data_IF_264713500663
#
_entry.id   IF_264713500663
#
_cell.length_a   1.000
_cell.length_b   1.000
_cell.length_c   1.000
_cell.angle_alpha   90.00
_cell.angle_beta   90.00
_cell.angle_gamma   90.00
#
_symmetry.space_group_name_H-M   'P 1'
#
loop_
_entity.id
_entity.type
_entity.pdbx_description
1 polymer ?
#
# COMPACT_ATOMS: atom_id res chain seq x y z
N UNK A 1 -30.24 17.51 -22.23
CA UNK A 1 -30.68 18.47 -21.09
C UNK A 1 -31.40 17.72 -19.51
N UNK A 2 -30.65 17.24 -18.72
CA UNK A 2 -31.48 16.75 -17.87
C UNK A 2 -30.84 17.73 -16.70
N UNK A 3 -32.04 18.25 -15.68
CA UNK A 3 -32.43 19.29 -14.88
C UNK A 3 -30.96 19.62 -14.00
N UNK A 4 -30.45 20.43 -14.53
CA UNK A 4 -29.43 21.00 -13.38
C UNK A 4 -30.18 21.40 -11.89
N UNK A 5 -31.28 21.81 -12.05
CA UNK A 5 -32.17 22.15 -11.09
C UNK A 5 -32.29 21.40 -9.80
N UNK A 6 -32.14 19.87 -10.02
CA UNK A 6 -32.48 18.91 -9.28
C UNK A 6 -31.37 18.18 -8.51
N UNK A 7 -29.99 18.90 -9.10
CA UNK A 7 -28.82 18.37 -7.64
C UNK A 7 -28.89 19.28 -6.50
N UNK A 8 -29.21 20.92 -6.86
CA UNK A 8 -29.19 22.19 -6.02
C UNK A 8 -30.02 21.69 -4.86
N UNK A 9 -31.22 21.00 -5.24
CA UNK A 9 -32.15 20.90 -3.81
C UNK A 9 -31.69 19.41 -3.16
N UNK A 10 -30.93 18.70 -3.82
CA UNK A 10 -30.75 17.83 -2.87
C UNK A 10 -28.97 18.40 -2.35
N UNK A 11 -28.28 19.45 -1.90
CA UNK A 11 -27.39 19.77 -1.61
C UNK A 11 -27.92 20.55 -0.35
N UNK A 12 -28.93 21.23 -0.60
CA UNK A 12 -29.45 21.88 0.70
C UNK A 12 -29.70 21.46 1.86
N UNK A 13 -30.52 19.97 1.64
CA UNK A 13 -31.12 18.96 2.78
C UNK A 13 -30.49 18.50 3.44
N UNK A 14 -28.82 18.46 3.09
CA UNK A 14 -28.17 17.85 3.86
C UNK A 14 -27.33 18.60 4.71
N UNK A 15 -28.13 18.76 6.22
CA UNK A 15 -26.63 19.51 7.30
C UNK A 15 -26.01 18.62 7.75
N UNK A 16 -24.74 19.24 6.69
CA UNK A 16 -23.13 18.45 6.97
C UNK A 16 -22.79 19.33 7.99
N UNK A 17 -22.62 18.48 8.98
CA UNK A 17 -21.78 19.27 10.75
C UNK A 17 -21.51 20.57 10.15
N UNK A 18 -21.26 21.45 11.09
CA UNK A 18 -20.25 22.32 10.71
C UNK A 18 -19.00 21.98 11.21
N UNK A 19 -17.98 22.09 10.22
CA UNK A 19 -16.79 22.00 10.31
C UNK A 19 -16.05 22.15 12.18
N UNK A 20 -16.84 23.10 13.00
CA UNK A 20 -16.27 23.22 13.96
C UNK A 20 -16.81 22.17 15.38
N UNK A 21 -18.02 21.31 14.83
CA UNK A 21 -18.56 19.88 15.48
C UNK A 21 -17.61 18.87 15.25
N UNK A 22 -16.24 19.11 14.68
CA UNK A 22 -15.89 17.38 14.68
C UNK A 22 -14.45 17.63 15.41
N UNK A 23 -14.65 18.33 16.01
CA UNK A 23 -13.25 19.00 16.91
C UNK A 23 -13.46 18.88 18.38
N UNK A 24 -14.38 17.70 18.77
CA UNK A 24 -14.61 16.89 19.94
C UNK A 24 -13.13 15.71 19.88
N UNK A 25 -11.90 16.43 19.84
CA UNK A 25 -10.60 14.82 20.38
C UNK A 25 -10.87 15.75 21.62
N UNK A 26 -11.51 14.80 22.38
CA UNK A 26 -11.16 15.29 23.52
C UNK A 26 -9.67 15.36 24.04
N UNK A 27 -9.16 16.05 25.09
CA UNK A 27 -8.14 15.85 25.51
C UNK A 27 -7.30 13.99 25.98
N UNK A 28 -6.73 13.06 25.02
CA UNK A 28 -6.27 11.84 25.53
C UNK A 28 -5.49 11.79 26.60
N UNK A 29 -6.08 10.63 27.54
CA UNK A 29 -5.69 10.61 28.93
C UNK A 29 -3.98 10.08 28.64
N UNK A 30 -3.06 11.31 29.58
CA UNK A 30 -1.61 10.83 29.30
C UNK A 30 -1.00 9.87 30.50
N UNK A 31 0.09 9.47 30.40
CA UNK A 31 0.28 8.82 31.87
C UNK A 31 1.20 9.99 32.40
N UNK A 32 1.58 9.21 33.51
CA UNK A 32 2.71 10.09 34.86
C UNK A 32 3.94 10.35 34.32
N UNK A 33 4.00 9.43 33.32
CA UNK A 33 5.81 9.93 31.73
C UNK A 33 5.16 11.12 31.06
N UNK A 34 4.12 11.52 31.03
CA UNK A 34 3.83 13.05 30.06
C UNK A 34 3.42 11.76 28.93
N UNK A 35 3.56 10.64 28.58
CA UNK A 35 3.32 10.23 26.71
C UNK A 35 1.83 9.96 27.27
N UNK A 36 1.26 10.53 25.72
CA UNK A 36 -0.41 9.98 25.43
C UNK A 36 -0.61 8.43 24.83
N UNK A 37 -1.67 8.04 25.75
CA UNK A 37 -2.32 6.65 25.59
C UNK A 37 -1.84 6.00 23.81
N UNK A 38 -2.44 7.04 23.12
CA UNK A 38 -2.66 6.91 21.49
C UNK A 38 -1.32 6.28 20.96
N UNK A 39 -0.33 7.80 21.32
CA UNK A 39 1.23 7.49 20.51
C UNK A 39 1.97 6.11 20.96
N UNK A 40 1.67 5.81 22.38
CA UNK A 40 2.22 4.21 22.93
C UNK A 40 1.01 2.99 21.81
N UNK A 41 0.09 3.29 21.49
CA UNK A 41 -0.65 2.43 21.02
C UNK A 41 -0.40 2.02 19.41
N UNK A 42 -0.33 3.43 18.57
CA UNK A 42 0.11 3.84 17.32
C UNK A 42 1.29 2.87 17.58
N UNK A 43 2.77 3.24 18.67
CA UNK A 43 3.95 2.74 17.99
C UNK A 43 4.11 0.99 17.99
N UNK A 44 3.18 0.63 18.89
CA UNK A 44 2.81 -1.09 19.26
C UNK A 44 2.75 -1.66 17.59
N UNK A 45 1.25 -0.89 17.42
CA UNK A 45 0.87 -0.85 15.91
C UNK A 45 1.79 -1.09 14.57
N UNK A 46 2.30 0.11 14.46
CA UNK A 46 3.38 0.36 13.94
C UNK A 46 4.71 -1.03 13.60
N UNK A 47 4.76 -1.00 14.85
CA UNK A 47 5.99 -2.36 14.77
C UNK A 47 5.83 -3.37 14.25
N UNK A 48 4.38 -3.57 14.76
CA UNK A 48 3.95 -5.10 13.91
C UNK A 48 3.55 -4.61 12.34
N UNK A 49 3.08 -4.08 12.31
CA UNK A 49 2.91 -3.33 10.32
C UNK A 49 4.39 -3.82 10.09
N UNK A 50 5.31 -2.83 10.39
CA UNK A 50 6.67 -2.86 9.86
C UNK A 50 7.30 -4.19 9.53
N UNK A 51 7.18 -4.83 10.71
CA UNK A 51 7.72 -6.60 10.51
C UNK A 51 7.12 -7.49 9.31
N UNK A 52 5.54 -6.96 9.51
CA UNK A 52 4.82 -7.91 8.34
C UNK A 52 5.58 -7.28 6.93
N UNK A 53 5.39 -5.99 6.54
CA UNK A 53 5.91 -5.36 5.79
C UNK A 53 7.56 -5.68 4.90
N UNK A 54 8.08 -5.53 6.49
CA UNK A 54 9.39 -5.73 6.04
C UNK A 54 9.80 -7.24 5.51
N UNK A 55 9.17 -8.90 6.01
CA UNK A 55 9.20 -9.64 5.51
C UNK A 55 8.24 -9.82 3.75
N UNK A 56 7.42 -9.01 3.43
CA UNK A 56 7.27 -8.68 2.13
C UNK A 56 8.29 -8.77 1.41
N UNK A 57 8.62 -7.16 1.76
CA UNK A 57 9.29 -6.78 0.89
C UNK A 57 10.75 -7.12 0.38
N UNK A 58 11.60 -7.91 1.41
CA UNK A 58 12.56 -9.08 1.63
C UNK A 58 12.69 -9.89 0.32
N UNK A 59 11.34 -11.16 0.98
CA UNK A 59 10.93 -11.70 0.08
C UNK A 59 10.88 -11.43 -1.46
N UNK A 60 10.00 -10.42 -1.97
CA UNK A 60 10.18 -10.05 -3.56
C UNK A 60 11.49 -9.30 -3.60
N UNK A 61 12.28 -8.53 -3.15
CA UNK A 61 13.96 -8.15 -3.51
C UNK A 61 14.54 -9.40 -3.88
N UNK A 62 14.33 -10.81 -2.94
CA UNK A 62 15.24 -11.86 -2.98
C UNK A 62 14.65 -12.61 -4.66
N UNK A 63 13.21 -12.54 -4.79
CA UNK A 63 12.48 -13.04 -5.93
C UNK A 63 12.81 -12.57 -6.94
N UNK A 64 13.48 -10.82 -7.15
CA UNK A 64 13.71 -10.19 -8.01
C UNK A 64 15.36 -10.56 -8.43
N UNK A 65 16.03 -10.83 -6.93
CA UNK A 65 17.60 -11.11 -7.85
C UNK A 65 17.35 -12.45 -8.19
N UNK A 66 16.98 -13.48 -8.11
CA UNK A 66 16.63 -14.83 -8.58
C UNK A 66 16.13 -14.95 -9.72
N UNK A 67 15.47 -14.17 -10.06
CA UNK A 67 14.69 -13.96 -11.79
C UNK A 67 15.83 -13.00 -12.52
N UNK A 68 16.33 -12.15 -11.67
CA UNK A 68 17.95 -11.07 -12.68
C UNK A 68 18.74 -12.35 -13.45
N UNK A 69 18.97 -12.86 -12.09
CA UNK A 69 19.93 -14.63 -12.24
C UNK A 69 20.12 -15.57 -13.20
N UNK A 70 18.39 -15.99 -13.29
CA UNK A 70 18.26 -16.94 -14.10
C UNK A 70 18.00 -16.30 -15.16
N UNK A 71 17.09 -15.09 -15.48
CA UNK A 71 17.60 -14.69 -17.59
C UNK A 71 19.19 -14.70 -17.56
N UNK A 72 20.10 -14.26 -16.95
CA UNK A 72 21.66 -14.33 -17.59
C UNK A 72 21.84 -15.72 -17.52
N UNK A 73 21.74 -16.31 -17.43
CA UNK A 73 21.90 -18.16 -17.20
C UNK A 73 21.15 -18.69 -18.30
N UNK A 74 21.66 -19.36 -18.95
CA UNK A 74 21.04 -20.44 -20.40
C UNK A 74 20.43 -21.64 -19.73
N UNK A 75 18.98 -21.76 -19.80
CA UNK A 75 18.46 -22.60 -19.59
C UNK A 75 17.74 -22.17 -17.92
N UNK A 76 17.68 -21.43 -17.53
CA UNK A 76 16.94 -21.12 -16.08
C UNK A 76 15.33 -21.51 -16.24
N UNK A 77 14.88 -21.23 -15.14
CA UNK A 77 13.22 -21.25 -14.69
C UNK A 77 12.94 -19.86 -14.73
N UNK A 78 13.68 -19.26 -15.84
CA UNK A 78 13.08 -17.79 -15.08
C UNK A 78 11.38 -17.98 -15.77
N UNK A 79 10.74 -18.35 -15.99
CA UNK A 79 9.01 -18.34 -16.79
C UNK A 79 8.72 -18.56 -15.02
N UNK A 80 9.02 -19.36 -14.15
CA UNK A 80 8.26 -20.10 -12.88
C UNK A 80 8.50 -19.43 -11.82
N UNK A 81 9.37 -18.18 -11.80
CA UNK A 81 10.12 -17.16 -10.89
C UNK A 81 9.72 -15.91 -11.18
N UNK A 82 9.33 -15.28 -12.54
CA UNK A 82 8.94 -14.04 -13.32
C UNK A 82 7.60 -14.55 -12.14
N UNK A 83 6.80 -15.71 -12.77
CA UNK A 83 4.80 -16.10 -12.15
C UNK A 83 4.64 -15.55 -10.60
N UNK A 84 6.14 -16.38 -9.75
CA UNK A 84 6.21 -16.36 -8.35
C UNK A 84 6.26 -14.44 -8.07
N UNK A 85 6.98 -14.08 -8.79
CA UNK A 85 7.39 -12.18 -8.18
C UNK A 85 6.23 -11.68 -8.36
N UNK A 86 5.57 -12.05 -9.92
CA UNK A 86 3.61 -10.94 -10.23
C UNK A 86 2.84 -11.65 -9.04
N UNK A 87 2.88 -12.69 -8.77
CA UNK A 87 1.82 -12.80 -7.96
C UNK A 87 1.94 -12.03 -6.40
N UNK A 88 3.45 -11.92 -6.21
CA UNK A 88 3.50 -11.19 -4.37
C UNK A 88 3.20 -9.65 -4.84
N UNK A 89 3.82 -9.52 -6.21
CA UNK A 89 3.49 -7.81 -6.42
C UNK A 89 2.05 -7.82 -6.63
N UNK A 90 1.65 -8.28 -6.60
CA UNK A 90 0.22 -8.35 -6.94
C UNK A 90 -0.88 -8.38 -5.32
N UNK A 91 -0.42 -9.31 -4.45
CA UNK A 91 -0.42 -9.72 -3.24
C UNK A 91 -0.06 -8.12 -2.20
N UNK A 92 1.00 -7.84 -2.37
CA UNK A 92 1.50 -6.64 -2.16
C UNK A 92 0.64 -5.01 -2.33
N UNK A 93 0.34 -5.12 -3.58
CA UNK A 93 -0.86 -4.47 -3.70
C UNK A 93 -1.96 -4.32 -3.11
N UNK A 94 -2.74 -5.54 -2.89
CA UNK A 94 -4.10 -5.41 -2.47
C UNK A 94 -4.01 -5.10 -0.87
N UNK A 95 -2.95 -5.35 -0.06
CA UNK A 95 -2.22 -5.04 0.95
C UNK A 95 -2.19 -3.74 1.12
N UNK A 96 -1.57 -2.60 0.21
CA UNK A 96 -1.62 -1.48 0.18
C UNK A 96 0.01 -1.16 0.95
N UNK A 97 0.72 -2.33 0.43
CA UNK A 97 2.04 -2.21 1.36
C UNK A 97 3.05 -0.83 -0.23
N UNK A 98 2.40 -1.56 -1.23
CA UNK A 98 2.76 -0.42 -2.67
C UNK A 98 1.44 0.10 -3.02
N UNK A 99 1.62 0.62 -3.74
CA UNK A 99 1.00 1.88 -4.71
C UNK A 99 0.51 1.23 -6.04
N UNK A 100 -0.20 0.80 -6.63
CA UNK A 100 -0.53 0.10 -7.66
C UNK A 100 0.54 0.79 -8.85
N UNK A 101 1.07 2.20 -9.09
CA UNK A 101 1.76 2.61 -9.78
C UNK A 101 3.15 2.21 -10.08
N UNK A 102 3.37 1.70 -8.49
CA UNK A 102 4.98 1.15 -7.96
C UNK A 102 5.30 -0.60 -8.55
N UNK A 103 3.93 -1.09 -8.14
CA UNK A 103 3.58 -2.68 -8.54
C UNK A 103 3.47 -2.29 -10.58
N UNK A 104 2.42 -1.64 -11.13
CA UNK A 104 2.59 -1.84 -12.36
C UNK A 104 3.94 -1.14 -13.00
N UNK A 105 4.78 -0.06 -12.37
CA UNK A 105 6.32 0.45 -12.51
C UNK A 105 6.96 -0.79 -12.69
N UNK A 106 7.36 -1.91 -11.65
CA UNK A 106 7.85 -2.82 -11.47
C UNK A 106 7.56 -4.54 -12.91
N UNK A 107 6.26 -4.44 -12.47
CA UNK A 107 5.99 -4.87 -13.80
C UNK A 107 6.62 -4.69 -15.01
N UNK A 108 6.36 -4.16 -15.56
CA UNK A 108 6.67 -3.22 -16.72
C UNK A 108 8.25 -3.32 -16.84
N UNK A 109 9.09 -3.22 -15.69
CA UNK A 109 10.58 -2.97 -16.10
C UNK A 109 10.93 -4.61 -15.64
N UNK A 110 10.31 -5.49 -15.13
CA UNK A 110 11.06 -6.69 -15.16
C UNK A 110 10.41 -7.61 -16.79
N UNK A 111 9.16 -7.08 -17.16
CA UNK A 111 8.95 -7.35 -18.95
C UNK A 111 10.09 -6.94 -19.90
N UNK A 112 10.15 -5.78 -19.56
CA UNK A 112 11.60 -5.25 -20.58
C UNK A 112 12.22 -5.69 -20.20
N UNK A 113 13.26 -6.78 -19.08
CA UNK A 113 14.29 -7.19 -19.39
C UNK A 113 14.56 -8.42 -19.78
N UNK A 114 13.13 -9.01 -19.72
CA UNK A 114 13.16 -10.38 -20.22
C UNK A 114 12.95 -9.93 -21.84
N UNK A 115 12.47 -9.25 -22.52
CA UNK A 115 12.41 -8.63 -24.01
C UNK A 115 13.66 -8.55 -24.85
N UNK A 116 14.65 -8.27 -23.73
CA UNK A 116 16.13 -7.32 -24.11
C UNK A 116 17.41 -8.71 -24.05
N UNK A 117 17.04 -9.33 -23.15
CA UNK A 117 18.02 -10.59 -23.07
C UNK A 117 17.55 -11.68 -23.82
#
# INVERSE_FOLDING_TARGET
>A
MTDRANFDSIASKRKVPSRKDTRAGGKMAKLKTGRHTSAIKESRQNRKKRAANRKMKTALKTGIKEYKSAINEKGGNAAEKIAGVQSLLDKMDKKKVFHGNKSARLKSRLSALSKKA
#
